data_IF_276799174091
#
_entry.id   IF_276799174091
#
_cell.length_a   1.000
_cell.length_b   1.000
_cell.length_c   1.000
_cell.angle_alpha   90.00
_cell.angle_beta   90.00
_cell.angle_gamma   90.00
#
_symmetry.space_group_name_H-M   'P 1'
#
loop_
_entity.id
_entity.type
_entity.pdbx_description
1 polymer ?
#
# COMPACT_ATOMS: atom_id res chain seq x y z
N UNK A 1 -28.13 2.43 -9.07
CA UNK A 1 -26.96 1.45 -8.64
C UNK A 1 -26.55 0.20 -10.01
N UNK A 2 -25.33 0.70 -9.80
CA UNK A 2 -25.12 0.05 -11.16
C UNK A 2 -23.75 -1.20 -10.44
N UNK A 3 -24.48 -2.70 -11.23
CA UNK A 3 -24.03 -3.81 -10.70
C UNK A 3 -22.50 -4.09 -11.91
N UNK A 4 -21.68 -4.13 -10.95
CA UNK A 4 -19.97 -4.25 -11.50
C UNK A 4 -19.79 -5.65 -11.65
N UNK A 5 -20.93 -6.79 -11.46
CA UNK A 5 -21.00 -8.15 -12.20
C UNK A 5 -20.18 -8.63 -13.23
N UNK A 6 -18.58 -8.78 -13.26
CA UNK A 6 -17.86 -9.44 -14.21
C UNK A 6 -17.02 -8.23 -14.20
N UNK A 7 -16.58 -6.77 -14.00
CA UNK A 7 -15.71 -5.95 -14.33
C UNK A 7 -14.69 -5.79 -12.95
N UNK A 8 -13.33 -6.24 -13.96
CA UNK A 8 -12.26 -5.91 -12.79
C UNK A 8 -11.30 -4.55 -13.19
N UNK A 9 -11.98 -3.68 -12.49
CA UNK A 9 -10.87 -2.53 -12.38
C UNK A 9 -8.90 -2.92 -11.72
N UNK A 10 -8.29 -2.29 -12.56
CA UNK A 10 -6.92 -2.33 -12.39
C UNK A 10 -6.55 -1.82 -11.23
N UNK A 11 -5.94 -1.35 -10.18
CA UNK A 11 -5.49 -0.55 -8.68
C UNK A 11 -4.64 0.33 -9.68
N UNK A 12 -4.48 1.61 -8.98
CA UNK A 12 -3.49 2.87 -8.78
C UNK A 12 -2.91 2.72 -7.71
N UNK A 13 -1.76 2.12 -8.08
CA UNK A 13 -0.86 2.34 -6.56
C UNK A 13 0.30 3.67 -6.61
N UNK A 14 0.11 4.36 -5.47
CA UNK A 14 0.77 5.35 -4.83
C UNK A 14 1.91 5.23 -3.81
N UNK A 15 3.01 5.07 -4.46
CA UNK A 15 4.06 5.42 -2.56
C UNK A 15 4.16 6.54 -2.12
N UNK A 16 4.00 6.48 -0.98
CA UNK A 16 4.05 7.83 -0.29
C UNK A 16 5.27 7.40 0.73
N UNK A 17 6.04 8.97 0.80
CA UNK A 17 7.11 8.99 1.45
C UNK A 17 6.92 9.30 2.65
N UNK A 18 7.93 8.91 3.69
CA UNK A 18 7.60 9.09 5.23
C UNK A 18 6.83 10.41 5.48
N UNK A 19 6.67 11.28 6.53
CA UNK A 19 6.17 12.95 6.22
C UNK A 19 7.28 13.30 6.87
N UNK A 20 7.48 14.38 6.77
CA UNK A 20 8.51 15.26 7.36
C UNK A 20 9.05 15.20 8.76
N UNK A 21 7.95 15.27 9.67
CA UNK A 21 8.31 15.13 10.87
C UNK A 21 8.56 13.93 11.38
N UNK A 22 8.98 12.90 10.51
CA UNK A 22 9.38 11.08 10.69
C UNK A 22 10.81 11.53 10.72
N UNK A 23 11.21 12.28 9.02
CA UNK A 23 12.65 12.45 9.03
C UNK A 23 13.46 13.33 8.86
N UNK A 24 12.64 14.29 10.35
CA UNK A 24 13.87 15.09 10.75
C UNK A 24 13.08 14.74 12.11
N UNK A 25 12.82 14.10 12.71
CA UNK A 25 12.35 13.60 14.29
C UNK A 25 13.48 12.30 15.11
N UNK A 26 13.39 12.42 16.20
CA UNK A 26 14.78 11.25 16.48
C UNK A 26 14.07 9.62 16.35
N UNK A 27 13.31 9.60 15.39
CA UNK A 27 13.01 8.00 15.05
C UNK A 27 13.71 7.52 14.00
N UNK A 28 14.23 5.94 14.88
CA UNK A 28 15.30 4.84 13.91
C UNK A 28 15.04 4.37 12.90
N UNK A 29 13.82 4.81 12.74
CA UNK A 29 12.83 3.94 11.61
C UNK A 29 11.88 4.75 9.90
N UNK A 30 11.80 4.37 9.37
CA UNK A 30 10.79 5.41 8.72
C UNK A 30 9.48 4.68 8.42
N UNK A 31 8.71 5.43 7.96
CA UNK A 31 7.15 4.50 7.39
C UNK A 31 7.31 5.01 6.12
N UNK A 32 7.14 3.33 5.16
CA UNK A 32 6.64 3.80 3.75
C UNK A 32 5.00 3.56 3.57
N UNK A 33 4.47 3.97 3.17
CA UNK A 33 3.08 3.80 2.78
C UNK A 33 2.07 3.50 1.07
N UNK A 34 1.47 2.65 1.07
CA UNK A 34 1.21 2.16 0.01
C UNK A 34 -0.52 2.45 -0.15
N UNK A 35 -0.44 3.60 -1.13
CA UNK A 35 -2.05 3.57 -1.36
C UNK A 35 -2.32 3.19 -2.50
N UNK A 36 -3.57 2.31 -2.57
CA UNK A 36 -3.95 1.55 -3.35
C UNK A 36 -5.61 1.73 -3.52
N UNK A 37 -5.80 2.71 -4.92
CA UNK A 37 -7.12 2.97 -4.96
C UNK A 37 -7.70 2.47 -6.44
N UNK A 38 -8.95 2.97 -6.80
CA UNK A 38 -9.47 2.41 -8.02
C UNK A 38 -10.25 1.24 -8.53
N UNK A 39 -9.88 0.15 -7.48
CA UNK A 39 -9.61 -1.41 -7.53
C UNK A 39 -10.99 -1.71 -7.23
N UNK A 40 -11.48 -3.35 -8.56
CA UNK A 40 -12.49 -3.78 -8.00
C UNK A 40 -12.36 -5.34 -8.57
N UNK A 41 -12.40 -6.60 -8.30
CA UNK A 41 -13.18 -6.36 -6.86
C UNK A 41 -12.23 -6.01 -5.05
N UNK A 42 -13.13 -6.26 -4.28
CA UNK A 42 -12.50 -5.53 -2.74
C UNK A 42 -11.41 -5.75 -2.44
N UNK A 43 -11.19 -7.38 -2.92
CA UNK A 43 -10.14 -8.63 -2.23
C UNK A 43 -9.17 -7.66 -3.15
N UNK A 44 -7.94 -7.95 -2.49
CA UNK A 44 -6.66 -7.89 -3.04
C UNK A 44 -5.49 -7.83 -2.04
N UNK A 45 -4.50 -8.29 -2.60
CA UNK A 45 -3.10 -8.59 -1.31
C UNK A 45 -2.43 -7.87 -1.95
N UNK A 46 -1.13 -7.50 -0.87
CA UNK A 46 -0.27 -6.24 -1.23
C UNK A 46 1.09 -6.84 -0.03
N UNK A 47 1.48 -6.40 -0.76
CA UNK A 47 3.26 -7.29 -0.16
C UNK A 47 4.28 -6.47 -0.53
N UNK A 48 4.83 -6.35 0.23
CA UNK A 48 6.45 -5.21 0.31
C UNK A 48 7.47 -6.13 0.26
N UNK A 49 8.66 -5.64 -1.02
CA UNK A 49 9.52 -6.48 -1.01
C UNK A 49 10.79 -5.58 -1.44
N UNK A 50 11.72 -5.91 -1.16
CA UNK A 50 12.91 -5.15 -0.42
C UNK A 50 14.37 -5.93 -2.17
N UNK A 51 14.72 -5.25 -2.98
CA UNK A 51 15.49 -5.72 -4.00
C UNK A 51 14.66 -7.08 -4.78
N UNK A 52 13.83 -7.33 -5.14
CA UNK A 52 12.91 -8.36 -5.38
C UNK A 52 12.81 -9.49 -4.09
N UNK A 53 13.04 -9.27 -3.23
CA UNK A 53 13.22 -10.21 -1.98
C UNK A 53 12.10 -10.15 -1.25
N UNK A 54 10.99 -11.25 -0.76
CA UNK A 54 10.01 -10.40 0.46
C UNK A 54 10.36 -10.55 1.56
N UNK A 55 9.85 -9.50 2.03
CA UNK A 55 9.94 -9.12 3.30
C UNK A 55 9.87 -10.00 4.48
N UNK A 56 10.49 -10.56 5.66
CA UNK A 56 10.00 -11.47 6.47
C UNK A 56 9.22 -10.68 7.51
N UNK A 57 8.32 -11.09 8.44
CA UNK A 57 7.31 -10.77 9.15
C UNK A 57 7.80 -9.37 10.59
N UNK A 58 9.03 -9.97 10.18
CA UNK A 58 9.65 -8.72 11.23
C UNK A 58 9.55 -7.13 10.90
N UNK A 59 9.85 -7.16 9.42
CA UNK A 59 10.25 -6.05 8.64
C UNK A 59 9.11 -5.86 7.43
N UNK A 60 8.27 -6.46 7.44
CA UNK A 60 6.95 -6.02 6.68
C UNK A 60 5.71 -5.24 7.64
N UNK A 61 6.67 -4.23 8.16
CA UNK A 61 5.90 -2.85 8.98
C UNK A 61 5.05 -1.94 8.15
N UNK A 62 5.06 -1.95 6.79
CA UNK A 62 4.69 -0.79 6.21
C UNK A 62 3.67 -0.66 5.80
N UNK A 63 2.67 0.70 6.14
CA UNK A 63 1.23 1.21 6.30
C UNK A 63 0.95 0.53 4.71
N UNK A 64 -0.43 0.39 5.22
CA UNK A 64 -1.34 0.02 3.56
C UNK A 64 -2.64 0.83 4.03
N UNK A 65 -2.93 1.38 2.65
CA UNK A 65 -4.67 2.02 2.39
C UNK A 65 -4.91 1.73 1.63
N UNK A 66 -6.14 1.39 1.55
CA UNK A 66 -6.93 0.59 0.18
C UNK A 66 -7.98 1.78 -0.38
N UNK A 67 -8.29 2.01 -1.29
CA UNK A 67 -10.19 2.99 -1.43
C UNK A 67 -10.27 1.67 -2.20
N UNK A 68 -11.65 1.77 -2.83
CA UNK A 68 -12.44 1.12 -3.36
C UNK A 68 -13.40 2.05 -4.16
N UNK A 69 -13.87 1.14 -5.13
CA UNK A 69 -14.07 2.23 -6.81
C UNK A 69 -15.80 2.35 -6.55
#
# INVERSE_FOLDING_TARGET
FRFFAGKRLPPSVYLLPPPPEELLGPHPTLSLTCLVRGFYPEDVDVQWQKNQENLNFAQNRGNFGAETA
#
